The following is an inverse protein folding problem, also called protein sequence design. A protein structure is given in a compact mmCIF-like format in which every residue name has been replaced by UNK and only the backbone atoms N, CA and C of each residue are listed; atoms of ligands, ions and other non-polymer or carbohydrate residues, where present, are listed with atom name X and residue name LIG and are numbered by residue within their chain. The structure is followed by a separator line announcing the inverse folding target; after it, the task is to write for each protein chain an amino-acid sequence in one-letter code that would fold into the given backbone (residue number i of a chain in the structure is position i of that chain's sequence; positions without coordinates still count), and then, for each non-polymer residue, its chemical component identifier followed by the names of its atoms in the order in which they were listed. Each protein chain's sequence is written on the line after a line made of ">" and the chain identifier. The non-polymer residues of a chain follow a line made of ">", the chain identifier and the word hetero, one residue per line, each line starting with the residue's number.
data_IF_247018508790
#
_entry.id   IF_247018508790
#
_cell.length_a   1.000
_cell.length_b   1.000
_cell.length_c   1.000
_cell.angle_alpha   90.00
_cell.angle_beta   90.00
_cell.angle_gamma   90.00
#
_symmetry.space_group_name_H-M   'P 1'
#
loop_
_entity.id
_entity.type
_entity.pdbx_description
1 polymer ?
#
# COMPACT_ATOMS: atom_id res chain seq x y z
N UNK A 1 -7.47 -3.67 26.91
CA UNK A 1 -6.98 -2.22 26.64
C UNK A 1 -5.71 -1.56 27.18
N UNK A 2 -4.88 -1.99 26.45
CA UNK A 2 -3.76 -1.31 26.67
C UNK A 2 -3.33 -0.16 25.88
N UNK A 3 -3.55 1.21 26.15
CA UNK A 3 -3.11 2.29 25.83
C UNK A 3 -2.00 2.38 24.73
N UNK A 4 -1.90 3.20 23.65
CA UNK A 4 -0.51 3.46 23.14
C UNK A 4 0.01 4.74 23.51
N UNK A 5 -0.29 4.82 24.84
CA UNK A 5 0.88 5.83 25.73
C UNK A 5 2.66 5.32 25.84
N UNK A 6 3.69 5.61 25.03
CA UNK A 6 4.31 5.67 25.30
C UNK A 6 5.20 6.32 23.46
N UNK A 7 5.81 7.55 23.85
CA UNK A 7 6.38 8.11 22.71
C UNK A 7 7.78 7.59 21.56
N UNK A 8 6.93 6.48 20.92
CA UNK A 8 7.56 6.20 19.74
C UNK A 8 6.78 6.76 18.63
N UNK A 9 7.34 7.79 17.81
CA UNK A 9 6.75 7.79 16.74
C UNK A 9 7.84 7.48 15.64
N UNK A 10 6.61 6.62 14.88
CA UNK A 10 7.28 6.05 13.16
C UNK A 10 7.18 6.96 12.71
N UNK A 11 8.22 7.46 12.01
CA UNK A 11 8.09 8.92 10.61
C UNK A 11 7.13 8.36 9.49
N UNK A 12 6.63 8.80 8.78
CA UNK A 12 6.13 8.35 7.96
C UNK A 12 6.26 9.26 6.80
N UNK A 13 6.13 9.02 5.43
CA UNK A 13 6.32 9.64 4.38
C UNK A 13 5.78 9.64 3.65
N UNK A 14 4.14 10.30 3.17
CA UNK A 14 3.02 10.58 2.42
C UNK A 14 3.16 11.48 1.23
N UNK A 15 3.62 10.68 0.48
CA UNK A 15 3.37 11.59 -1.05
C UNK A 15 1.55 11.80 -1.52
N UNK A 16 1.15 13.01 -1.40
CA UNK A 16 -0.49 12.92 -1.75
C UNK A 16 -1.66 12.48 -1.01
N UNK A 17 -1.07 12.49 0.44
CA UNK A 17 -2.14 12.28 1.36
C UNK A 17 -2.49 12.53 2.60
N UNK A 18 -3.60 12.98 3.09
CA UNK A 18 -3.87 13.64 4.58
C UNK A 18 -4.12 12.90 5.90
N UNK A 19 -4.69 11.53 5.61
CA UNK A 19 -4.54 10.49 7.07
C UNK A 19 -4.13 9.79 8.06
N UNK A 20 -3.04 10.21 8.03
CA UNK A 20 -1.91 8.87 8.92
C UNK A 20 -1.71 10.08 9.98
N UNK A 21 -2.56 9.27 11.40
CA UNK A 21 -1.86 9.88 12.63
C UNK A 21 -0.71 9.45 13.55
N UNK A 22 0.37 10.31 12.33
CA UNK A 22 1.80 9.89 13.74
C UNK A 22 2.90 11.00 13.12
N UNK A 23 4.07 10.85 13.53
CA UNK A 23 4.92 12.00 12.48
C UNK A 23 5.04 11.88 11.32
N UNK A 24 4.45 12.56 10.22
CA UNK A 24 4.22 12.62 9.04
C UNK A 24 4.76 13.68 8.43
N UNK A 25 5.94 13.76 7.44
CA UNK A 25 6.14 14.88 6.40
C UNK A 25 5.31 14.62 5.43
N UNK A 26 4.02 15.38 5.01
CA UNK A 26 3.58 15.26 3.79
C UNK A 26 4.14 15.95 2.55
N UNK A 27 4.49 15.12 1.33
CA UNK A 27 5.01 15.67 0.49
C UNK A 27 3.72 15.64 -0.79
N UNK A 28 3.28 17.12 -0.77
CA UNK A 28 1.90 17.42 -1.96
C UNK A 28 2.95 17.48 -3.29
N UNK A 29 2.11 17.87 -4.34
CA UNK A 29 2.66 17.74 -5.47
C UNK A 29 3.73 18.84 -5.69
N UNK A 30 3.69 19.43 -5.30
CA UNK A 30 4.89 20.89 -5.21
C UNK A 30 6.35 20.53 -5.29
N UNK A 31 6.27 19.30 -4.21
CA UNK A 31 7.51 19.42 -3.54
C UNK A 31 8.22 18.14 -4.27
N UNK A 32 9.05 18.43 -5.17
CA UNK A 32 10.46 17.74 -6.47
C UNK A 32 10.62 16.40 -6.02
N UNK A 33 10.39 15.62 -6.99
CA UNK A 33 10.71 14.30 -6.58
C UNK A 33 12.30 14.22 -6.39
N UNK A 34 13.09 15.75 -6.46
CA UNK A 34 14.64 15.47 -6.10
C UNK A 34 14.50 15.30 -4.34
N UNK A 35 13.15 15.87 -3.44
CA UNK A 35 12.99 16.23 -2.06
C UNK A 35 12.84 14.80 -1.34
N UNK A 36 12.40 14.23 -1.88
CA UNK A 36 11.94 12.75 -1.48
C UNK A 36 13.00 11.71 -2.06
N UNK A 37 13.68 11.96 -3.00
CA UNK A 37 15.05 11.05 -3.37
C UNK A 37 15.73 11.05 -2.37
N UNK A 38 16.06 12.76 -1.93
CA UNK A 38 16.95 12.95 -0.80
C UNK A 38 16.35 12.41 0.51
N UNK A 39 15.38 12.28 0.94
CA UNK A 39 14.76 12.17 1.90
C UNK A 39 15.11 10.01 2.22
N UNK A 40 14.94 9.51 1.14
CA UNK A 40 14.82 8.40 1.00
C UNK A 40 16.88 7.70 1.32
N UNK A 41 17.46 8.35 0.93
CA UNK A 41 18.77 8.78 0.82
C UNK A 41 19.77 8.96 2.41
N UNK A 42 18.62 10.12 3.07
CA UNK A 42 19.04 10.64 4.32
C UNK A 42 19.91 9.27 5.34
N UNK A 43 20.79 9.81 6.00
CA UNK A 43 20.74 8.72 7.15
C UNK A 43 19.38 8.37 8.58
N UNK A 44 18.62 9.06 8.24
CA UNK A 44 17.37 8.96 8.62
C UNK A 44 16.12 8.75 7.97
N UNK A 45 16.24 7.84 6.98
CA UNK A 45 14.78 7.68 6.16
C UNK A 45 13.63 7.67 6.92
N UNK A 46 12.50 7.94 6.41
CA UNK A 46 11.42 7.22 6.78
C UNK A 46 11.23 6.17 7.30
N UNK A 47 10.51 5.89 7.78
CA UNK A 47 10.69 4.04 8.61
C UNK A 47 9.16 3.61 7.24
N UNK A 48 8.24 3.96 6.99
CA UNK A 48 7.14 3.86 6.20
C UNK A 48 6.68 4.96 5.02
N UNK A 49 7.22 4.87 3.96
CA UNK A 49 6.57 5.47 2.64
C UNK A 49 5.42 4.97 2.46
N UNK A 50 4.72 5.80 1.88
CA UNK A 50 3.43 5.87 1.44
C UNK A 50 3.48 6.59 -0.24
N UNK A 51 3.19 6.00 -1.34
CA UNK A 51 2.74 6.57 -2.62
C UNK A 51 1.51 6.45 -2.57
N UNK A 52 0.64 7.25 -3.31
CA UNK A 52 -0.41 7.33 -3.86
C UNK A 52 -0.70 8.23 -4.68
N UNK A 53 -1.54 7.85 -5.57
CA UNK A 53 -1.70 8.56 -6.87
C UNK A 53 -0.27 8.53 -7.76
N UNK A 54 -0.70 8.23 -9.49
CA UNK A 54 0.83 8.84 -10.29
C UNK A 54 1.31 9.60 -10.01
N UNK A 55 2.53 9.36 -9.25
CA UNK A 55 3.82 10.37 -9.84
C UNK A 55 4.38 9.68 -11.23
N UNK A 56 5.24 10.71 -11.88
CA UNK A 56 5.89 10.38 -12.79
C UNK A 56 7.20 9.75 -12.36
N UNK A 57 7.16 8.44 -11.54
CA UNK A 57 7.81 7.46 -11.09
C UNK A 57 9.21 6.88 -11.74
N UNK A 58 9.21 7.58 -12.97
CA UNK A 58 10.32 7.38 -14.28
C UNK A 58 11.84 8.07 -14.14
N UNK A 59 11.45 8.90 -12.85
CA UNK A 59 13.34 9.11 -12.34
C UNK A 59 13.98 8.11 -12.45
N UNK A 60 15.34 8.13 -12.74
CA UNK A 60 16.05 7.09 -12.88
C UNK A 60 16.72 7.42 -11.32
N UNK A 61 16.84 8.53 -10.62
CA UNK A 61 17.44 8.98 -9.09
C UNK A 61 16.35 8.63 -8.18
N UNK A 62 14.97 8.45 -8.45
CA UNK A 62 14.12 7.99 -7.92
C UNK A 62 14.55 6.89 -7.58
N UNK A 63 14.15 6.22 -8.43
CA UNK A 63 14.16 4.13 -8.95
C UNK A 63 15.55 3.87 -8.08
N UNK A 64 16.41 4.63 -8.16
CA UNK A 64 17.94 3.99 -7.56
C UNK A 64 17.55 4.32 -5.74
N UNK A 65 17.03 5.43 -5.18
CA UNK A 65 17.00 5.61 -3.98
C UNK A 65 15.79 4.56 -3.56
N UNK A 66 14.50 4.55 -4.14
CA UNK A 66 13.53 3.28 -4.17
C UNK A 66 13.86 1.71 -3.77
N UNK A 67 14.39 1.63 -4.66
CA UNK A 67 15.33 0.19 -4.72
C UNK A 67 16.34 0.07 -3.60
N UNK A 68 17.13 1.09 -3.36
CA UNK A 68 17.91 1.20 -2.12
C UNK A 68 17.23 1.09 -1.08
N UNK A 69 16.52 2.04 -0.75
CA UNK A 69 15.76 2.08 0.58
C UNK A 69 14.53 0.72 0.42
N UNK A 70 14.21 0.24 -0.15
CA UNK A 70 13.31 -0.81 -0.13
C UNK A 70 14.61 -2.18 0.57
N UNK A 71 15.73 -2.30 -0.51
CA UNK A 71 16.66 -3.33 0.33
C UNK A 71 17.64 -3.04 1.35
N UNK A 72 17.45 -2.06 2.08
CA UNK A 72 17.74 -1.50 3.28
C UNK A 72 16.77 -1.73 4.29
N UNK A 73 15.80 -1.92 3.81
CA UNK A 73 14.17 -2.63 5.05
C UNK A 73 13.27 -1.56 5.24
N UNK A 74 13.32 -0.69 4.20
CA UNK A 74 12.25 0.52 4.14
C UNK A 74 10.93 -0.24 3.65
N UNK A 75 9.93 0.09 4.45
CA UNK A 75 8.61 -0.63 4.27
C UNK A 75 7.92 0.44 3.12
N UNK A 76 7.04 0.30 2.42
CA UNK A 76 6.79 0.66 0.74
C UNK A 76 5.28 -0.14 1.15
N UNK A 77 4.09 0.97 1.22
CA UNK A 77 2.72 0.75 0.60
C UNK A 77 2.64 1.89 -0.61
N UNK A 78 2.34 1.22 -2.03
CA UNK A 78 2.13 2.26 -3.17
C UNK A 78 0.68 1.33 -3.68
N UNK A 79 0.06 2.73 -4.10
CA UNK A 79 -1.44 2.75 -4.66
C UNK A 79 -0.86 3.56 -6.01
N UNK A 80 -1.28 2.53 -7.69
CA UNK A 80 -0.91 3.32 -8.26
C UNK A 80 -2.00 2.96 -9.47
N UNK A 81 -2.05 3.91 -10.24
CA UNK A 81 -3.39 3.91 -11.14
C UNK A 81 -2.58 3.45 -12.72
N UNK A 82 -1.34 3.75 -13.04
CA UNK A 82 -0.47 3.75 -14.32
C UNK A 82 0.93 2.83 -14.30
N UNK A 83 0.43 1.57 -14.20
CA UNK A 83 1.71 0.96 -13.53
C UNK A 83 2.79 0.33 -14.68
N UNK A 84 1.93 0.56 -16.22
CA UNK A 84 2.44 0.70 -17.19
C UNK A 84 3.72 1.83 -17.70
N UNK A 85 2.99 3.01 -16.87
CA UNK A 85 3.63 4.39 -17.47
C UNK A 85 4.70 3.98 -16.48
N UNK A 86 4.39 3.59 -15.14
CA UNK A 86 5.83 3.30 -13.81
C UNK A 86 6.43 2.57 -13.89
N UNK A 87 6.35 1.41 -15.29
CA UNK A 87 6.99 -0.19 -14.69
C UNK A 87 8.25 0.03 -14.71
N UNK A 88 9.53 0.30 -15.06
CA UNK A 88 11.08 0.86 -14.60
C UNK A 88 10.86 1.23 -12.96
N UNK A 89 10.03 1.49 -12.74
CA UNK A 89 9.97 1.51 -10.99
C UNK A 89 9.57 0.33 -10.56
N UNK A 90 8.67 -0.17 -10.98
CA UNK A 90 8.25 -1.36 -10.35
C UNK A 90 9.11 -2.67 -10.46
N UNK A 91 9.67 -2.76 -11.18
CA UNK A 91 10.53 -3.50 -11.93
C UNK A 91 12.06 -3.23 -10.57
N UNK A 92 12.11 -2.06 -10.57
CA UNK A 92 13.29 -1.97 -9.39
C UNK A 92 12.93 -2.23 -8.16
N UNK A 93 11.83 -1.99 -7.28
CA UNK A 93 11.17 -2.68 -6.50
C UNK A 93 11.15 -4.02 -6.40
N UNK A 94 10.86 -5.04 -7.14
CA UNK A 94 10.47 -6.11 -7.06
C UNK A 94 11.66 -6.57 -7.81
N UNK A 95 12.79 -6.73 -7.90
CA UNK A 95 14.04 -6.48 -8.33
C UNK A 95 13.88 -8.01 -9.87
N UNK A 96 13.33 -6.83 -10.80
CA UNK A 96 12.57 -7.55 -11.75
C UNK A 96 12.28 -8.77 -11.96
N UNK A 97 11.29 -9.32 -11.43
CA UNK A 97 10.59 -10.27 -11.16
C UNK A 97 9.30 -9.84 -11.55
N UNK A 98 8.95 -9.06 -12.42
CA UNK A 98 7.59 -8.85 -13.13
C UNK A 98 7.62 -8.77 -14.33
N UNK A 99 6.89 -9.66 -15.17
CA UNK A 99 6.42 -9.74 -16.69
C UNK A 99 6.00 -8.80 -17.14
N UNK A 100 5.46 -7.95 -16.76
CA UNK A 100 4.42 -6.90 -17.84
C UNK A 100 3.45 -6.28 -16.51
N UNK A 101 2.94 -5.22 -17.25
CA UNK A 101 2.42 -4.19 -16.22
C UNK A 101 1.32 -3.41 -17.21
N UNK A 102 -0.19 -3.19 -16.78
CA UNK A 102 -1.12 -2.38 -17.67
C UNK A 102 -2.11 -1.91 -17.26
N UNK A 103 -2.71 -0.81 -17.44
CA UNK A 103 -4.19 -0.46 -16.91
C UNK A 103 -5.23 -1.30 -17.41
N UNK A 104 -6.00 -2.10 -16.82
CA UNK A 104 -7.01 -2.90 -16.41
C UNK A 104 -8.53 -2.17 -17.04
N UNK A 105 -8.30 -2.45 -18.60
CA UNK A 105 -9.57 -1.54 -19.24
C UNK A 105 -10.61 -2.02 -19.29
N UNK A 106 -10.98 -3.06 -18.05
CA UNK A 106 -12.17 -3.19 -17.53
C UNK A 106 -12.51 -2.85 -15.95
N UNK A 107 -11.33 -2.00 -15.28
CA UNK A 107 -11.56 -1.20 -13.86
C UNK A 107 -12.09 -0.13 -14.55
N UNK A 108 -13.35 -0.07 -14.55
CA UNK A 108 -13.93 0.88 -14.30
C UNK A 108 -14.61 1.12 -13.10
N UNK A 109 -15.02 2.44 -12.70
CA UNK A 109 -15.45 3.24 -11.54
C UNK A 109 -16.88 2.11 -11.14
N UNK A 110 -16.85 1.89 -9.97
CA UNK A 110 -17.75 0.58 -8.91
C UNK A 110 -17.63 -0.58 -9.04
N UNK A 111 -16.16 -0.77 -10.03
CA UNK A 111 -15.81 -2.54 -9.24
C UNK A 111 -15.31 -2.35 -8.34
N UNK A 112 -14.99 -3.98 -8.20
CA UNK A 112 -14.55 -4.43 -7.08
C UNK A 112 -14.08 -5.74 -6.80
N UNK A 113 -12.06 -5.96 -6.94
CA UNK A 113 -11.55 -7.67 -6.50
C UNK A 113 -12.16 -8.22 -4.93
N UNK A 114 -12.00 -9.30 -5.12
CA UNK A 114 -12.26 -10.11 -4.00
C UNK A 114 -10.86 -10.63 -2.83
N UNK A 115 -10.62 -10.75 -1.68
CA UNK A 115 -9.51 -11.06 -1.09
C UNK A 115 -9.69 -12.37 -1.41
N UNK A 116 -8.13 -13.33 -1.03
CA UNK A 116 -8.58 -14.53 -1.23
C UNK A 116 -9.26 -15.06 0.45
N UNK A 117 -9.72 -16.55 0.25
CA UNK A 117 -10.39 -16.99 1.62
C UNK A 117 -9.04 -18.09 1.74
N UNK A 118 -8.97 -17.97 3.10
CA UNK A 118 -8.26 -18.84 4.23
C UNK A 118 -6.80 -18.66 3.89
N UNK A 119 -6.23 -17.06 3.61
CA UNK A 119 -5.12 -16.54 3.54
C UNK A 119 -4.52 -16.68 5.16
N UNK A 120 -3.15 -16.58 5.15
CA UNK A 120 -2.46 -16.15 6.14
C UNK A 120 -2.02 -15.11 6.08
N UNK A 121 -2.23 -14.34 5.28
CA UNK A 121 -1.65 -12.88 5.16
C UNK A 121 -2.24 -11.78 5.58
N UNK A 122 -1.36 -11.14 6.83
CA UNK A 122 -1.91 -10.14 7.77
C UNK A 122 -2.93 -9.16 7.34
N UNK A 123 -2.43 -8.28 5.48
CA UNK A 123 -3.67 -7.63 5.55
C UNK A 123 -4.75 -8.28 5.20
N UNK A 124 -4.61 -9.61 4.78
CA UNK A 124 -6.22 -9.87 4.60
C UNK A 124 -7.20 -10.49 5.79
N UNK A 125 -6.29 -11.19 6.90
CA UNK A 125 -6.39 -11.49 8.33
C UNK A 125 -6.63 -10.46 9.43
N UNK A 126 -5.58 -9.70 8.94
CA UNK A 126 -5.66 -8.65 10.03
C UNK A 126 -4.79 -9.43 11.37
N UNK A 127 -4.43 -10.18 11.05
CA UNK A 127 -3.98 -10.73 12.28
C UNK A 127 -1.83 -10.52 12.41
N UNK A 128 -1.60 -10.06 13.65
CA UNK A 128 -0.20 -10.52 13.71
C UNK A 128 0.32 -10.80 14.98
N UNK A 129 1.40 -11.59 15.26
CA UNK A 129 1.50 -12.57 16.41
C UNK A 129 0.30 -12.50 17.21
N UNK A 130 -1.08 -13.35 16.65
CA UNK A 130 -2.00 -13.34 17.75
C UNK A 130 -2.77 -12.17 18.05
N UNK A 131 -2.48 -10.68 17.54
CA UNK A 131 -3.48 -9.48 17.57
C UNK A 131 -4.18 -9.40 16.32
N UNK A 132 -5.19 -8.71 16.73
CA UNK A 132 -6.26 -8.34 15.48
C UNK A 132 -6.86 -7.23 16.08
N UNK A 133 -6.77 -6.04 15.82
CA UNK A 133 -6.84 -4.56 16.28
C UNK A 133 -7.83 -4.17 15.08
N UNK A 134 -8.28 -5.16 13.98
CA UNK A 134 -8.94 -4.58 13.16
C UNK A 134 -9.99 -5.89 12.27
N UNK A 135 -10.37 -5.65 11.00
CA UNK A 135 -11.33 -6.67 10.44
C UNK A 135 -10.41 -7.70 9.92
N UNK A 136 -11.21 -9.00 9.71
CA UNK A 136 -10.48 -10.08 8.87
C UNK A 136 -11.39 -10.18 7.65
N UNK A 137 -10.68 -9.28 6.58
CA UNK A 137 -11.18 -9.32 5.19
C UNK A 137 -11.05 -10.47 4.58
N UNK A 138 -11.34 -11.84 4.94
CA UNK A 138 -10.86 -12.93 4.35
C UNK A 138 -12.18 -12.92 3.23
N UNK A 139 -11.99 -13.11 2.04
CA UNK A 139 -13.41 -13.56 0.96
C UNK A 139 -13.92 -11.99 1.21
N UNK A 140 -13.77 -10.90 1.46
CA UNK A 140 -14.38 -9.44 1.39
C UNK A 140 -14.02 -8.85 0.07
N UNK A 141 -14.32 -7.87 -0.42
CA UNK A 141 -13.82 -7.37 -1.37
C UNK A 141 -13.69 -5.57 -0.90
N UNK A 142 -12.27 -5.05 -1.86
CA UNK A 142 -12.31 -3.36 -2.21
C UNK A 142 -12.73 -3.15 -3.37
N UNK A 143 -13.14 -2.19 -3.53
CA UNK A 143 -13.48 -1.12 -4.49
C UNK A 143 -12.62 -0.13 -5.43
N UNK A 144 -13.03 -0.16 -6.68
CA UNK A 144 -12.09 0.50 -7.41
C UNK A 144 -12.43 1.86 -7.20
N UNK A 145 -11.74 2.86 -7.28
CA UNK A 145 -12.03 4.33 -7.34
C UNK A 145 -12.25 4.97 -9.26
N UNK A 146 -13.00 6.14 -9.25
CA UNK A 146 -13.33 6.28 -10.29
C UNK A 146 -11.68 6.12 -11.95
N UNK A 147 -10.70 6.15 -11.14
CA UNK A 147 -9.52 6.22 -11.63
C UNK A 147 -9.34 4.55 -12.15
N UNK A 148 -8.61 4.26 -13.06
CA UNK A 148 -8.24 3.19 -13.85
C UNK A 148 -7.28 1.98 -12.80
N UNK A 149 -8.26 0.63 -12.66
CA UNK A 149 -7.21 0.07 -11.89
C UNK A 149 -5.96 -0.88 -12.83
N UNK A 150 -4.99 -0.79 -12.58
CA UNK A 150 -3.15 -0.85 -12.90
C UNK A 150 -3.34 -2.40 -12.21
N UNK A 151 -2.75 -3.38 -13.23
CA UNK A 151 -2.18 -4.83 -13.21
C UNK A 151 -0.97 -4.85 -13.60
N UNK A 152 -0.05 -6.04 -12.51
CA UNK A 152 0.94 -6.43 -13.37
C UNK A 152 1.25 -8.03 -13.01
N UNK A 153 1.72 -8.45 -14.00
CA UNK A 153 2.41 -10.10 -14.17
C UNK A 153 3.64 -10.65 -13.28
N UNK A 154 3.60 -11.00 -12.33
CA UNK A 154 4.77 -11.76 -12.11
C UNK A 154 5.73 -12.67 -13.29
N UNK A 155 6.56 -12.69 -12.77
CA UNK A 155 7.56 -13.51 -14.00
C UNK A 155 7.39 -14.98 -13.44
N UNK A 156 7.61 -16.25 -14.45
CA UNK A 156 7.26 -17.38 -14.11
C UNK A 156 8.69 -17.89 -13.33
N UNK A 157 8.53 -18.70 -12.40
CA UNK A 157 9.29 -18.89 -11.45
C UNK A 157 9.57 -17.75 -10.30
N UNK A 158 9.03 -16.44 -10.02
CA UNK A 158 9.09 -16.18 -9.00
C UNK A 158 7.79 -15.85 -8.16
N UNK A 159 6.80 -16.25 -8.29
CA UNK A 159 5.60 -16.43 -7.62
C UNK A 159 5.25 -16.83 -6.42
N UNK A 160 6.32 -17.62 -5.68
CA UNK A 160 6.68 -18.24 -4.48
C UNK A 160 7.32 -16.72 -3.82
N UNK A 161 7.90 -15.76 -4.36
CA UNK A 161 8.36 -14.49 -3.73
C UNK A 161 6.92 -13.34 -3.55
N UNK A 162 5.75 -13.80 -4.10
CA UNK A 162 4.55 -12.80 -3.77
C UNK A 162 3.31 -13.69 -3.24
N UNK A 163 2.87 -12.71 -2.69
CA UNK A 163 1.39 -12.72 -1.84
C UNK A 163 0.57 -12.03 -2.82
N UNK A 164 -0.35 -13.00 -3.77
CA UNK A 164 -1.17 -12.40 -4.48
C UNK A 164 -2.14 -12.44 -3.81
N UNK A 165 -2.95 -10.64 -3.38
CA UNK A 165 -4.46 -10.47 -2.53
C UNK A 165 -5.61 -10.39 -3.27
N UNK A 166 -5.56 -9.77 -4.72
CA UNK A 166 -6.38 -10.22 -5.54
C UNK A 166 -5.99 -9.86 -7.09
N UNK A 167 -6.50 -10.19 -7.90
CA UNK A 167 -6.11 -10.58 -9.20
C UNK A 167 -7.80 -10.37 -10.41
N UNK A 168 -7.46 -9.42 -11.47
CA UNK A 168 -8.66 -9.76 -12.42
C UNK A 168 -7.62 -9.74 -13.79
N UNK A 169 -8.93 -10.83 -14.53
CA UNK A 169 -8.42 -11.29 -15.97
C UNK A 169 -7.11 -11.88 -15.86
N UNK A 170 -6.08 -12.37 -14.91
CA UNK A 170 -5.30 -13.00 -14.99
C UNK A 170 -3.60 -12.08 -15.07
N UNK A 171 -4.15 -10.35 -13.92
CA UNK A 171 -3.14 -9.18 -13.89
C UNK A 171 -3.33 -9.53 -12.12
N UNK A 172 -2.28 -9.11 -11.25
CA UNK A 172 -2.45 -9.08 -10.33
C UNK A 172 -2.66 -7.48 -9.87
N UNK A 173 -4.03 -7.47 -8.77
CA UNK A 173 -4.16 -6.15 -8.81
C UNK A 173 -4.13 -5.67 -7.41
N UNK A 174 -3.57 -6.26 -6.29
CA UNK A 174 -3.31 -6.16 -5.08
C UNK A 174 -2.11 -7.73 -4.64
N UNK A 175 -0.70 -7.20 -3.97
CA UNK A 175 0.16 -8.35 -3.84
C UNK A 175 0.72 -7.47 -2.70
N UNK A 176 1.54 -8.52 -2.26
CA UNK A 176 2.73 -8.23 -0.95
C UNK A 176 3.80 -9.07 -1.82
N UNK A 177 4.94 -8.37 -1.54
CA UNK A 177 6.44 -8.94 -2.15
C UNK A 177 6.95 -9.13 -0.89
N UNK A 178 6.89 -10.56 -0.38
CA UNK A 178 7.79 -11.63 0.47
C UNK A 178 9.21 -11.21 0.90
N UNK A 179 10.06 -10.76 -0.56
CA UNK A 179 11.00 -10.73 0.03
C UNK A 179 11.63 -9.19 0.59
N UNK A 180 10.72 -8.40 0.36
CA UNK A 180 10.75 -6.55 0.68
C UNK A 180 9.58 -6.57 1.49
N UNK A 181 9.47 -4.99 2.44
CA UNK A 181 8.66 -4.73 3.13
C UNK A 181 7.71 -4.33 1.57
N UNK A 182 7.18 -5.00 0.99
CA UNK A 182 5.91 -4.10 -0.18
C UNK A 182 4.99 -4.44 -0.30
N UNK A 183 3.97 -3.48 0.16
CA UNK A 183 2.61 -3.51 -0.37
C UNK A 183 2.56 -2.88 -2.03
N UNK A 184 1.89 -3.45 -2.82
CA UNK A 184 0.74 -2.77 -4.05
C UNK A 184 -0.20 -2.78 -4.65
N UNK A 185 -0.59 -2.11 -4.51
CA UNK A 185 -2.08 -2.15 -5.39
C UNK A 185 -2.09 -1.11 -6.74
N UNK A 186 -3.03 -1.53 -7.56
CA UNK A 186 -3.02 -1.15 -8.51
C UNK A 186 -3.83 -0.64 -8.86
N UNK A 187 -4.49 0.91 -7.49
CA UNK A 187 -5.76 1.42 -7.94
C UNK A 187 -5.23 2.86 -7.10
N UNK A 188 -4.87 3.84 -7.78
CA UNK A 188 -4.11 4.95 -7.35
C UNK A 188 -5.30 5.52 -6.20
N UNK A 189 -6.28 5.53 -6.44
CA UNK A 189 -7.50 5.74 -5.63
C UNK A 189 -7.74 5.03 -4.50
N UNK A 190 -7.53 4.29 -4.42
CA UNK A 190 -7.64 3.14 -3.33
C UNK A 190 -8.09 3.89 -1.91
N UNK A 191 -7.42 4.75 -1.42
CA UNK A 191 -7.77 5.37 -0.45
C UNK A 191 -8.20 6.94 -0.72
N UNK A 192 -9.01 6.76 -1.60
CA UNK A 192 -10.18 8.27 -1.83
C UNK A 192 -11.21 8.24 -1.10
N UNK A 193 -11.59 9.62 -0.55
CA UNK A 193 -12.87 9.35 0.01
C UNK A 193 -13.39 11.11 0.37
N UNK A 194 -14.67 11.11 0.71
CA UNK A 194 -14.80 12.42 1.18
C UNK A 194 -16.16 12.86 0.02
N UNK A 195 -16.19 11.94 -1.12
CA UNK A 195 -17.64 12.13 -1.92
C UNK A 195 -18.67 10.69 -1.12
N UNK A 196 -19.59 10.50 -1.62
CA UNK A 196 -20.58 9.63 -1.30
C UNK A 196 -21.29 9.08 -2.43
N UNK A 197 -20.71 8.62 -2.79
CA UNK A 197 -20.90 7.86 -4.56
C UNK A 197 -20.61 6.39 -4.25
N UNK A 198 -21.46 5.59 -5.02
CA UNK A 198 -21.53 4.48 -5.19
C UNK A 198 -20.36 3.45 -5.84
N UNK A 199 -19.72 4.43 -7.19
CA UNK A 199 -18.60 3.98 -8.06
C UNK A 199 -17.91 4.58 -7.77
N UNK A 200 -17.31 5.57 -7.03
CA UNK A 200 -16.19 6.28 -6.94
C UNK A 200 -15.95 7.02 -5.07
N UNK A 201 -14.06 6.97 -4.71
CA UNK A 201 -14.05 6.98 -3.46
C UNK A 201 -14.52 5.99 -2.19
N UNK A 202 -14.00 5.36 -2.63
CA UNK A 202 -14.33 3.92 -1.70
C UNK A 202 -13.85 3.61 -0.67
N UNK A 203 -13.35 4.13 -0.09
CA UNK A 203 -12.40 4.48 1.61
C UNK A 203 -13.30 5.54 2.45
N UNK A 204 -13.76 4.73 3.32
CA UNK A 204 -14.79 5.03 4.59
C UNK A 204 -14.37 4.87 5.95
N UNK A 205 -14.69 6.03 6.93
CA UNK A 205 -14.23 6.08 8.25
C UNK A 205 -14.95 6.75 8.98
N UNK A 206 -15.38 6.09 10.06
CA UNK A 206 -16.63 6.46 10.80
C UNK A 206 -16.00 7.82 12.04
N UNK A 207 -16.90 8.88 12.45
CA UNK A 207 -16.73 9.83 13.26
C UNK A 207 -15.37 10.43 14.15
N UNK A 208 -14.77 9.15 14.28
CA UNK A 208 -13.77 8.92 14.81
C UNK A 208 -12.54 8.40 14.03
N UNK A 209 -12.54 8.49 12.67
CA UNK A 209 -11.69 7.57 12.10
C UNK A 209 -10.94 6.14 12.11
N UNK A 210 -12.55 5.42 12.83
CA UNK A 210 -11.78 4.26 12.84
C UNK A 210 -12.50 3.32 11.64
N UNK A 211 -11.74 2.74 10.68
CA UNK A 211 -12.28 1.92 9.30
C UNK A 211 -13.48 1.41 9.35
N UNK A 212 -14.26 2.20 8.14
CA UNK A 212 -16.12 1.71 8.29
C UNK A 212 -16.11 1.18 6.79
N UNK A 213 -16.97 -0.34 6.27
CA UNK A 213 -17.22 -0.68 5.68
C UNK A 213 -18.22 0.43 4.96
N UNK A 214 -17.92 0.43 3.07
CA UNK A 214 -19.00 0.88 2.47
C UNK A 214 -19.68 -0.17 2.17
N UNK A 215 -21.49 0.09 2.56
CA UNK A 215 -22.07 -0.71 2.21
C UNK A 215 -22.66 -0.19 1.11
N UNK A 216 -22.82 1.12 0.37
CA UNK A 216 -23.29 1.48 -0.75
C UNK A 216 -22.52 1.25 -2.10
N UNK A 217 -21.57 1.16 -2.01
CA UNK A 217 -20.87 0.39 -3.20
C UNK A 217 -21.40 -0.32 -4.33
N UNK A 218 -21.56 0.26 -5.17
CA UNK A 218 -22.25 -0.23 -6.35
C UNK A 218 -22.34 -1.91 -6.70
N UNK A 219 -20.98 -2.97 -6.93
CA UNK A 219 -20.47 -4.55 -6.18
C UNK A 219 -20.81 -4.38 -5.11
N UNK A 220 -21.55 -4.56 -3.95
CA UNK A 220 -21.55 -4.73 -2.77
C UNK A 220 -21.23 -3.85 -1.59
N UNK A 221 -20.13 -4.72 -0.60
CA UNK A 221 -19.54 -3.49 0.47
C UNK A 221 -18.06 -3.87 0.20
N UNK A 222 -17.64 -2.57 -0.18
CA UNK A 222 -16.02 -2.06 -0.14
C UNK A 222 -15.26 -2.25 1.36
N UNK A 223 -14.77 -2.53 1.54
CA UNK A 223 -13.38 -2.99 2.67
C UNK A 223 -11.89 -1.81 2.56
N UNK A 224 -12.05 -1.16 2.08
CA UNK A 224 -11.03 -0.42 1.41
C UNK A 224 -10.03 0.55 2.36
N UNK A 225 -10.89 0.50 3.85
CA UNK A 225 -10.37 1.22 4.66
C UNK A 225 -10.01 0.15 5.97
N UNK A 226 -10.46 -1.02 5.69
CA UNK A 226 -10.40 -2.10 6.78
C UNK A 226 -9.10 -2.58 6.64
N UNK A 227 -8.82 -2.55 5.31
CA UNK A 227 -7.60 -3.25 4.13
C UNK A 227 -6.26 -2.52 4.40
N UNK A 228 -6.52 -0.94 4.48
CA UNK A 228 -5.72 -0.16 4.76
C UNK A 228 -5.25 0.05 6.23
N UNK A 229 -6.18 -0.17 6.94
CA UNK A 229 -5.98 -0.41 8.59
C UNK A 229 -5.01 -1.44 8.35
N UNK A 230 -5.51 -3.08 7.88
CA UNK A 230 -4.60 -3.96 8.11
C UNK A 230 -2.95 -3.44 7.77
N UNK A 231 -2.80 -2.77 6.07
CA UNK A 231 -1.52 -2.37 5.70
C UNK A 231 -1.03 -2.13 6.52
N UNK A 232 -1.78 -0.49 7.72
CA UNK A 232 -0.48 0.13 7.90
C UNK A 232 -0.44 -0.39 9.79
N UNK A 233 -1.27 -1.35 10.39
CA UNK A 233 -0.78 -2.21 11.46
C UNK A 233 0.51 -3.25 11.19
N UNK A 234 0.50 -4.00 9.71
CA UNK A 234 1.89 -4.55 9.13
C UNK A 234 2.96 -3.99 8.92
N UNK A 235 2.76 -2.53 8.30
CA UNK A 235 3.70 -1.88 8.17
C UNK A 235 4.72 -1.38 9.08
N UNK A 236 3.74 -1.16 10.45
CA UNK A 236 4.07 -0.44 11.93
C UNK A 236 4.89 -1.31 12.60
N UNK A 237 4.33 -2.84 12.59
CA UNK A 237 5.31 -3.99 13.03
C UNK A 237 5.93 -4.09 12.10
N UNK A 238 6.41 -4.30 10.37
CA UNK A 238 7.60 -4.14 9.84
C UNK A 238 8.74 -3.16 10.59
N UNK A 239 7.90 -1.80 10.36
CA UNK A 239 8.98 -0.90 10.82
C UNK A 239 9.93 -1.10 11.84
N UNK A 240 8.64 -1.51 13.04
CA UNK A 240 9.73 -1.90 14.76
C UNK A 240 10.68 -2.89 14.31
N UNK A 241 10.46 -4.04 13.75
CA UNK A 241 11.01 -4.99 13.72
C UNK A 241 11.82 -5.67 12.86
N UNK A 242 11.60 -5.40 11.68
CA UNK A 242 12.25 -5.76 10.25
C UNK A 242 12.71 -4.38 9.30
N UNK A 243 12.51 -3.15 10.52
CA UNK A 243 12.75 -2.54 9.30
C UNK A 243 14.08 -1.34 9.04
N UNK A 244 14.05 -0.52 8.02
CA UNK A 244 15.92 0.04 7.94
C UNK A 244 15.91 0.94 9.17
N UNK A 245 15.44 1.50 10.30
CA UNK A 245 15.80 1.74 11.13
C UNK A 245 15.43 1.11 12.54
N UNK A 246 15.27 -0.28 12.43
CA UNK A 246 14.98 -1.41 13.44
C UNK A 246 16.21 -1.68 14.57
N UNK A 247 17.64 -1.23 13.98
CA UNK A 247 18.62 -1.36 14.63
C UNK A 247 19.17 -0.56 16.17
N UNK A 248 17.87 1.10 16.23
CA UNK A 248 18.19 1.93 17.41
C UNK A 248 17.24 1.44 18.40
N UNK A 249 16.37 0.01 18.31
CA UNK A 249 15.52 -0.07 19.19
C UNK A 249 15.62 -1.46 20.21
N UNK A 250 16.07 -1.15 20.94
CA UNK A 250 16.43 -2.33 22.17
C UNK A 250 14.78 -3.08 22.25
N UNK A 251 14.81 -4.34 22.10
CA UNK A 251 14.00 -4.60 22.22
C UNK A 251 13.23 -4.80 23.59
N UNK A 252 11.35 -4.43 23.70
CA UNK A 252 11.38 -4.02 24.74
C UNK A 252 10.85 -5.68 25.30
#
# INVERSE_FOLDING_TARGET
>A
MRNFSATGRVPVQAINYEFIDGGFDIVGNDNSIGNVTSRLNSTTPPDILIIGHALGLNNSNFRAALRSYANRGGVIIAFDEYPDNNWDTYQAIFDDNLNDATNISLGAAGQSDRLPTGSTNPIVTGMINGLRPFEDCSNMQWGYDASLCGGIRIKSGSESLFDVLSSRNNWVTMCMYKKKNIIWVGDGGFISSGVNSATITPFHTDSNNYPQAYSGWANGTARNAHIFANMMFWAIHQAEYNGINSGGLTPL
#
